data_IF_458599111374
#
_entry.id   IF_458599111374
#
_cell.length_a   1.000
_cell.length_b   1.000
_cell.length_c   1.000
_cell.angle_alpha   90.00
_cell.angle_beta   90.00
_cell.angle_gamma   90.00
#
_symmetry.space_group_name_H-M   'P 1'
#
loop_
_entity.id
_entity.type
_entity.pdbx_description
1 polymer ?
#
# COMPACT_ATOMS: atom_id res chain seq x y z
N UNK A 1 -11.21 2.57 21.72
CA UNK A 1 -10.61 2.50 20.33
C UNK A 1 -11.57 2.03 19.40
N UNK A 2 -11.69 2.80 18.01
CA UNK A 2 -12.39 2.07 16.73
C UNK A 2 -11.42 0.75 16.18
N UNK A 3 -11.97 -0.26 15.66
CA UNK A 3 -11.85 -1.37 15.24
C UNK A 3 -10.46 -1.22 14.58
N UNK A 4 -11.16 -0.51 13.23
CA UNK A 4 -9.99 -0.02 11.90
C UNK A 4 -9.37 0.58 12.16
N UNK A 5 -8.96 1.51 13.49
CA UNK A 5 -7.78 2.04 13.76
C UNK A 5 -6.67 1.52 14.35
N UNK A 6 -7.20 0.41 15.43
CA UNK A 6 -6.12 -0.45 15.63
C UNK A 6 -6.03 -1.49 14.47
N UNK A 7 -6.13 -1.77 13.52
CA UNK A 7 -6.37 -2.55 12.26
C UNK A 7 -5.21 -1.83 11.28
N UNK A 8 -5.66 -0.78 11.07
CA UNK A 8 -4.82 0.24 10.36
C UNK A 8 -3.68 0.41 10.59
N UNK A 9 -3.30 0.96 11.96
CA UNK A 9 -2.27 0.89 12.62
C UNK A 9 -0.93 0.04 12.72
N UNK A 10 -1.36 -1.57 12.63
CA UNK A 10 -0.86 -2.88 12.74
C UNK A 10 -1.07 -3.53 11.32
N UNK A 11 -1.39 -3.16 10.76
CA UNK A 11 -1.11 -3.00 9.18
C UNK A 11 -0.26 -2.54 8.30
N UNK A 12 -0.27 -0.99 9.20
CA UNK A 12 1.07 0.01 8.83
C UNK A 12 2.29 -0.64 9.17
N UNK A 13 2.68 -0.82 10.85
CA UNK A 13 3.55 -1.26 10.77
C UNK A 13 4.14 -3.07 10.48
N UNK A 14 3.47 -3.88 10.39
CA UNK A 14 3.58 -5.56 9.23
C UNK A 14 3.95 -4.90 8.03
N UNK A 15 2.99 -4.34 7.34
CA UNK A 15 3.71 -3.63 5.79
C UNK A 15 4.67 -2.92 5.92
N UNK A 16 5.57 -1.51 6.52
CA UNK A 16 6.76 -1.09 7.01
C UNK A 16 7.67 -2.18 7.03
N UNK A 17 7.08 -2.86 8.10
CA UNK A 17 8.38 -3.74 8.00
C UNK A 17 8.80 -4.78 6.86
N UNK A 18 7.76 -5.28 6.83
CA UNK A 18 7.88 -6.31 5.37
C UNK A 18 8.48 -5.63 4.26
N UNK A 19 7.86 -4.30 3.55
CA UNK A 19 8.51 -3.64 2.79
C UNK A 19 10.27 -2.80 2.86
N UNK A 20 10.97 -2.62 4.04
CA UNK A 20 11.76 -2.28 4.33
C UNK A 20 12.71 -2.74 4.44
N UNK A 21 12.29 -4.23 4.92
CA UNK A 21 13.39 -5.13 5.13
C UNK A 21 14.43 -5.45 3.53
N UNK A 22 15.43 -4.95 3.09
CA UNK A 22 16.33 -5.30 2.30
C UNK A 22 16.92 -6.84 2.16
N UNK A 23 15.05 -7.68 1.27
CA UNK A 23 15.58 -9.37 0.68
C UNK A 23 15.26 -9.43 -0.57
N UNK A 24 16.25 -10.32 -1.20
CA UNK A 24 15.58 -10.55 -2.71
C UNK A 24 14.27 -10.48 -2.92
N UNK A 25 14.07 -9.59 -3.54
CA UNK A 25 12.61 -9.53 -3.45
C UNK A 25 11.84 -9.60 -5.30
N UNK A 26 11.32 -10.24 -5.58
CA UNK A 26 10.60 -9.87 -7.45
C UNK A 26 10.15 -8.74 -7.34
N UNK A 27 9.74 -7.61 -8.42
CA UNK A 27 9.17 -6.61 -8.48
C UNK A 27 7.64 -6.76 -7.61
N UNK A 28 7.32 -7.74 -8.45
CA UNK A 28 5.99 -8.32 -7.83
C UNK A 28 5.68 -8.45 -6.71
N UNK A 29 6.75 -9.30 -5.66
CA UNK A 29 6.71 -9.11 -4.66
C UNK A 29 6.85 -7.88 -3.47
N UNK A 30 7.61 -6.91 -4.33
CA UNK A 30 7.61 -5.38 -3.60
C UNK A 30 6.41 -4.73 -3.56
N UNK A 31 6.06 -4.93 -4.57
CA UNK A 31 4.22 -3.71 -5.17
C UNK A 31 3.87 -4.46 -4.33
N UNK A 32 3.92 -5.62 -3.93
CA UNK A 32 2.21 -6.11 -2.71
C UNK A 32 2.70 -5.07 -0.99
N UNK A 33 4.63 -6.04 -1.30
CA UNK A 33 4.72 -5.21 0.25
C UNK A 33 4.84 -3.79 0.42
N UNK A 34 4.27 -2.85 -0.78
CA UNK A 34 4.00 -1.36 -0.57
C UNK A 34 2.58 -1.39 -0.77
N UNK A 35 1.60 -2.13 -1.00
CA UNK A 35 0.20 -1.56 -0.76
C UNK A 35 0.01 -2.13 0.50
N UNK A 36 0.79 -3.18 1.30
CA UNK A 36 0.23 -3.75 2.52
C UNK A 36 -0.04 -2.73 3.96
N UNK A 37 0.78 -1.59 3.83
CA UNK A 37 0.80 -0.21 4.45
C UNK A 37 -0.11 0.44 3.57
N UNK A 38 -0.21 0.91 2.38
CA UNK A 38 -1.18 1.89 2.10
C UNK A 38 -2.76 1.14 2.13
N UNK A 39 -3.16 0.15 2.43
CA UNK A 39 -3.95 -0.23 2.64
C UNK A 39 -4.40 -0.02 4.41
N UNK A 40 -3.35 -0.22 5.42
CA UNK A 40 -3.70 0.31 6.67
C UNK A 40 -3.76 1.85 6.48
N UNK A 41 -3.16 2.63 5.87
CA UNK A 41 -3.84 3.85 5.37
C UNK A 41 -4.64 4.06 5.41
N UNK A 42 -5.10 3.50 4.48
CA UNK A 42 -7.03 3.38 4.16
C UNK A 42 -7.43 3.37 5.62
N UNK A 43 -7.93 2.32 6.56
CA UNK A 43 -8.01 2.11 7.70
C UNK A 43 -8.39 3.31 8.52
N UNK A 44 -6.96 3.87 8.32
CA UNK A 44 -6.84 4.67 9.56
C UNK A 44 -7.80 6.17 8.97
N UNK A 45 -7.55 6.29 7.76
CA UNK A 45 -8.36 7.50 7.25
C UNK A 45 -9.92 7.21 7.30
N UNK A 46 -10.16 6.14 7.40
CA UNK A 46 -12.00 5.39 7.52
C UNK A 46 -12.38 6.15 8.57
N UNK A 47 -11.45 5.44 9.76
CA UNK A 47 -11.42 5.63 11.25
C UNK A 47 -12.05 7.38 11.58
N UNK A 48 -11.46 8.02 10.42
CA UNK A 48 -11.66 9.64 10.86
C UNK A 48 -12.80 10.35 10.17
N UNK A 49 -13.68 9.19 9.57
CA UNK A 49 -14.62 9.92 8.33
C UNK A 49 -13.84 10.65 7.42
N UNK A 50 -12.78 10.43 6.75
CA UNK A 50 -12.18 11.56 6.37
C UNK A 50 -12.64 11.19 4.86
N UNK A 51 -13.84 11.24 4.01
CA UNK A 51 -14.21 10.49 3.23
C UNK A 51 -13.17 10.94 1.92
N UNK A 52 -13.09 12.03 1.87
CA UNK A 52 -12.18 13.04 0.64
C UNK A 52 -10.88 12.35 0.67
N UNK A 53 -10.50 12.14 1.78
CA UNK A 53 -8.66 11.55 2.07
C UNK A 53 -8.83 10.25 1.76
N UNK A 54 -9.95 9.40 1.47
CA UNK A 54 -10.11 7.81 1.37
C UNK A 54 -9.80 7.69 -0.48
N UNK A 55 -10.57 8.60 -0.70
CA UNK A 55 -10.70 8.43 -2.55
C UNK A 55 -9.76 9.18 -2.73
N UNK A 56 -9.08 10.38 -2.49
CA UNK A 56 -7.98 10.91 -3.16
C UNK A 56 -6.59 9.72 -2.66
N UNK A 57 -6.34 9.20 -1.70
CA UNK A 57 -5.74 8.38 -1.88
C UNK A 57 -5.57 7.03 -2.82
N UNK A 58 -6.95 6.40 -2.27
CA UNK A 58 -7.47 4.84 -3.22
C UNK A 58 -7.38 5.86 -4.51
N UNK A 59 -7.29 6.24 -4.66
CA UNK A 59 -7.82 6.73 -6.71
C UNK A 59 -6.04 6.79 -6.72
N UNK A 60 -5.04 7.35 -6.40
CA UNK A 60 -3.29 7.63 -6.55
C UNK A 60 -2.95 6.85 -6.22
N UNK A 61 -3.44 5.28 -5.15
CA UNK A 61 -2.96 4.09 -4.76
C UNK A 61 -2.60 3.12 -5.88
N UNK A 62 -4.63 3.16 -6.59
CA UNK A 62 -4.57 2.78 -7.58
C UNK A 62 -3.95 2.93 -9.22
N UNK A 63 -3.84 4.33 -9.21
CA UNK A 63 -3.05 4.59 -10.25
C UNK A 63 -1.03 4.71 -10.43
N UNK A 64 -0.69 4.51 -9.37
CA UNK A 64 0.57 3.97 -8.85
C UNK A 64 0.56 2.68 -9.03
N UNK A 65 -0.23 1.90 -8.58
CA UNK A 65 0.53 0.34 -8.95
C UNK A 65 -0.38 0.11 -10.31
N UNK A 66 -0.94 1.14 -11.28
CA UNK A 66 -1.34 0.31 -12.40
C UNK A 66 0.09 0.95 -13.12
N UNK A 67 0.61 1.87 -12.94
CA UNK A 67 2.07 2.56 -13.31
C UNK A 67 2.84 1.74 -13.57
N UNK A 68 3.28 1.27 -12.39
CA UNK A 68 4.28 0.28 -11.46
C UNK A 68 4.09 -1.14 -12.53
N UNK A 69 3.10 -1.33 -12.14
CA UNK A 69 3.04 -2.76 -12.81
C UNK A 69 3.93 -2.80 -14.68
N UNK A 70 2.67 -1.41 -15.09
CA UNK A 70 2.98 -1.26 -16.49
C UNK A 70 4.78 -1.13 -16.67
N UNK A 71 5.20 -0.25 -15.96
CA UNK A 71 6.93 -0.12 -15.85
C UNK A 71 7.74 -1.53 -15.97
N UNK A 72 7.29 -2.52 -14.71
CA UNK A 72 7.93 -3.34 -14.61
C UNK A 72 7.65 -4.58 -15.81
N UNK A 73 6.72 -4.87 -16.61
CA UNK A 73 6.15 -5.38 -17.67
C UNK A 73 7.19 -4.94 -18.57
N UNK A 74 7.47 -3.54 -19.06
CA UNK A 74 8.63 -3.07 -20.15
C UNK A 74 10.22 -3.33 -19.89
N UNK A 75 10.22 -3.71 -18.26
CA UNK A 75 11.89 -3.85 -17.99
C UNK A 75 11.76 -5.49 -18.28
N UNK A 76 11.19 -6.35 -17.68
CA UNK A 76 10.86 -7.71 -17.49
C UNK A 76 11.26 -8.08 -18.64
N UNK A 77 10.44 -7.20 -20.17
CA UNK A 77 10.20 -8.31 -21.76
C UNK A 77 11.16 -7.69 -22.37
N UNK A 78 12.20 -7.61 -21.84
CA UNK A 78 13.46 -7.38 -22.60
C UNK A 78 14.88 -8.12 -22.12
#
# INVERSE_FOLDING_TARGET
>A
MNPEFVLGLTLILIGTVASAFPRPKTYLVQLINLEIPAWGLLLVMLSYNEALALLTFGGVSALSTFIYVRVIQKQEGT
#
